data_IF_744904302959
#
_entry.id   IF_744904302959
#
_cell.length_a   1.000
_cell.length_b   1.000
_cell.length_c   1.000
_cell.angle_alpha   90.00
_cell.angle_beta   90.00
_cell.angle_gamma   90.00
#
_symmetry.space_group_name_H-M   'P 1'
#
loop_
_entity.id
_entity.type
_entity.pdbx_description
1 polymer ?
#
# COMPACT_ATOMS: atom_id res chain seq x y z
N UNK A 1 -50.67 -26.61 23.37
CA UNK A 1 -49.31 -26.45 24.38
C UNK A 1 -48.09 -27.29 23.59
N UNK A 2 -48.17 -28.59 23.75
CA UNK A 2 -47.22 -28.94 23.47
C UNK A 2 -46.53 -28.86 22.07
N UNK A 3 -46.95 -28.99 20.89
CA UNK A 3 -46.94 -28.66 19.18
C UNK A 3 -45.95 -27.79 19.09
N UNK A 4 -46.09 -26.48 19.98
CA UNK A 4 -45.13 -25.37 19.17
C UNK A 4 -44.19 -25.71 20.19
N UNK A 5 -43.66 -25.75 21.35
CA UNK A 5 -42.38 -26.32 22.05
C UNK A 5 -41.41 -26.99 21.49
N UNK A 6 -42.25 -28.03 20.81
CA UNK A 6 -41.25 -29.00 20.20
C UNK A 6 -41.19 -28.22 18.55
N UNK A 7 -41.57 -27.80 17.99
CA UNK A 7 -40.99 -26.83 16.60
C UNK A 7 -40.19 -26.10 16.68
N UNK A 8 -40.17 -25.45 17.93
CA UNK A 8 -38.75 -24.38 18.86
C UNK A 8 -37.72 -24.91 18.97
N UNK A 9 -37.75 -25.94 19.57
CA UNK A 9 -37.01 -26.97 20.14
C UNK A 9 -36.06 -27.57 18.71
N UNK A 10 -36.61 -27.95 17.89
CA UNK A 10 -36.41 -28.06 16.49
C UNK A 10 -35.29 -27.45 15.27
N UNK A 11 -35.59 -25.85 15.83
CA UNK A 11 -35.20 -25.13 15.13
C UNK A 11 -34.12 -24.49 15.55
N UNK A 12 -34.02 -24.19 17.21
CA UNK A 12 -32.78 -23.69 18.22
C UNK A 12 -31.64 -24.97 17.44
N UNK A 13 -32.07 -26.34 17.66
CA UNK A 13 -30.70 -27.12 17.12
C UNK A 13 -30.61 -27.10 15.94
N UNK A 14 -31.41 -26.43 14.70
CA UNK A 14 -30.99 -26.71 13.23
C UNK A 14 -30.19 -25.46 13.33
N UNK A 15 -30.33 -24.39 14.13
CA UNK A 15 -29.89 -23.27 13.74
C UNK A 15 -27.86 -23.42 14.20
N UNK A 16 -28.39 -24.45 15.65
CA UNK A 16 -26.79 -24.46 16.18
C UNK A 16 -25.86 -25.75 15.31
N UNK A 17 -26.52 -26.35 14.83
CA UNK A 17 -26.20 -27.06 13.69
C UNK A 17 -25.27 -26.63 12.32
N UNK A 18 -25.94 -25.24 11.88
CA UNK A 18 -25.73 -24.27 10.57
C UNK A 18 -24.34 -23.62 10.91
N UNK A 19 -24.23 -23.05 12.35
CA UNK A 19 -23.60 -22.56 12.98
C UNK A 19 -21.90 -23.77 13.00
N UNK A 20 -22.12 -24.63 13.94
CA UNK A 20 -21.09 -25.38 13.70
C UNK A 20 -20.64 -25.80 12.41
N UNK A 21 -21.43 -26.47 11.11
CA UNK A 21 -20.98 -26.23 10.28
C UNK A 21 -20.04 -25.04 9.37
N UNK A 22 -20.88 -23.89 9.69
CA UNK A 22 -19.88 -22.69 9.18
C UNK A 22 -18.88 -22.78 9.58
N UNK A 23 -18.50 -22.68 11.07
CA UNK A 23 -17.16 -22.53 12.09
C UNK A 23 -16.33 -23.93 11.12
N UNK A 24 -16.62 -24.92 10.70
CA UNK A 24 -16.14 -25.98 10.05
C UNK A 24 -15.83 -25.65 8.71
N UNK A 25 -16.38 -25.44 8.05
CA UNK A 25 -16.31 -24.83 6.64
C UNK A 25 -15.31 -23.76 6.68
N UNK A 26 -15.54 -22.42 7.62
CA UNK A 26 -13.93 -21.59 7.87
C UNK A 26 -12.57 -22.42 8.15
N UNK A 27 -12.92 -23.17 9.20
CA UNK A 27 -11.85 -24.11 9.56
C UNK A 27 -10.89 -24.74 8.22
N UNK A 28 -11.58 -25.02 7.55
CA UNK A 28 -11.70 -26.07 6.37
C UNK A 28 -10.67 -25.26 5.08
N UNK A 29 -11.42 -23.95 4.98
CA UNK A 29 -10.83 -22.94 4.00
C UNK A 29 -9.45 -22.53 4.31
N UNK A 30 -9.58 -22.18 5.67
CA UNK A 30 -8.63 -21.78 6.27
C UNK A 30 -7.31 -22.99 6.28
N UNK A 31 -7.41 -24.67 6.13
CA UNK A 31 -6.35 -25.33 6.13
C UNK A 31 -6.01 -25.67 4.51
N UNK A 32 -6.79 -25.35 3.72
CA UNK A 32 -6.75 -25.46 2.02
C UNK A 32 -6.02 -24.68 1.73
N UNK A 33 -5.89 -23.19 2.42
CA UNK A 33 -5.32 -22.01 2.06
C UNK A 33 -3.65 -22.11 2.44
N UNK A 34 -3.16 -22.94 3.40
CA UNK A 34 -1.98 -23.67 3.95
C UNK A 34 -1.32 -24.27 3.37
N UNK A 35 -0.58 -24.07 2.03
CA UNK A 35 0.51 -24.85 1.64
C UNK A 35 1.51 -24.15 2.93
N UNK A 36 2.44 -25.26 3.30
CA UNK A 36 3.61 -25.25 3.87
C UNK A 36 4.41 -24.18 3.62
N UNK A 37 4.12 -23.43 2.24
CA UNK A 37 5.26 -22.15 1.91
C UNK A 37 4.55 -21.25 2.23
N UNK A 38 3.24 -20.83 2.56
CA UNK A 38 2.40 -19.96 2.87
C UNK A 38 2.57 -19.08 4.52
N UNK A 39 3.41 -20.33 5.62
CA UNK A 39 3.30 -20.01 6.65
C UNK A 39 4.16 -18.81 7.14
N UNK A 40 5.56 -18.98 6.41
CA UNK A 40 6.03 -17.56 6.70
C UNK A 40 5.65 -16.37 6.46
N UNK A 41 4.73 -16.02 6.16
CA UNK A 41 4.08 -14.43 5.44
C UNK A 41 3.67 -14.08 6.80
N UNK A 42 2.30 -15.09 7.24
CA UNK A 42 1.84 -14.91 8.57
C UNK A 42 2.68 -15.01 10.28
N UNK A 43 3.71 -16.10 10.10
CA UNK A 43 4.44 -15.86 11.26
C UNK A 43 5.70 -14.53 11.16
N UNK A 44 6.01 -13.75 10.17
CA UNK A 44 6.53 -12.49 9.90
C UNK A 44 5.33 -11.29 10.42
N UNK A 45 3.93 -11.36 9.80
CA UNK A 45 2.63 -10.48 10.51
C UNK A 45 2.37 -10.78 11.70
N UNK A 46 2.70 -11.89 12.57
CA UNK A 46 2.62 -11.78 13.62
C UNK A 46 3.49 -11.60 14.63
N UNK A 47 5.12 -10.67 14.35
CA UNK A 47 5.84 -10.10 14.87
C UNK A 47 6.03 -8.65 14.54
N UNK A 48 6.63 -8.01 15.58
CA UNK A 48 7.01 -6.74 15.66
C UNK A 48 7.70 -6.37 14.41
N UNK A 49 7.58 -5.60 13.60
CA UNK A 49 8.38 -5.53 12.42
C UNK A 49 9.03 -4.14 12.43
N UNK A 50 10.41 -3.91 12.08
CA UNK A 50 11.08 -2.71 12.41
C UNK A 50 10.97 -1.99 10.86
N UNK A 51 10.79 -0.36 10.27
CA UNK A 51 10.93 -0.11 9.65
C UNK A 51 12.12 0.55 9.52
N UNK A 52 12.83 -0.07 8.27
CA UNK A 52 14.12 0.62 8.27
C UNK A 52 14.56 1.35 7.58
N UNK A 53 15.41 1.78 6.80
CA UNK A 53 15.83 2.91 5.56
C UNK A 53 15.14 2.93 4.27
N UNK A 54 14.12 2.02 3.82
CA UNK A 54 14.01 1.49 2.82
C UNK A 54 15.07 1.33 1.83
N UNK A 55 14.42 0.52 0.61
CA UNK A 55 15.44 0.84 -0.32
C UNK A 55 15.30 2.02 -1.37
N UNK A 56 16.68 2.65 -1.75
CA UNK A 56 16.30 3.61 -2.81
C UNK A 56 15.93 3.29 -4.27
N UNK A 57 14.99 3.82 -4.38
CA UNK A 57 14.18 4.14 -5.95
C UNK A 57 15.09 4.41 -6.94
N UNK A 58 16.41 4.94 -6.66
CA UNK A 58 17.55 5.50 -7.44
C UNK A 58 18.53 4.90 -6.85
N UNK A 59 19.50 3.63 -7.90
CA UNK A 59 20.90 3.62 -7.41
C UNK A 59 22.05 4.31 -8.32
N UNK A 60 21.44 5.53 -8.85
CA UNK A 60 22.38 6.34 -9.41
C UNK A 60 23.32 7.35 -8.82
N UNK A 61 24.36 7.97 -9.82
CA UNK A 61 25.38 8.84 -8.71
C UNK A 61 24.32 10.61 -8.78
N UNK A 62 23.32 10.60 -9.81
CA UNK A 62 22.39 11.79 -9.52
C UNK A 62 21.25 11.71 -8.84
N UNK A 63 21.07 10.74 -7.28
CA UNK A 63 20.72 10.39 -6.14
C UNK A 63 21.22 10.88 -4.90
N UNK A 64 22.50 11.77 -5.47
CA UNK A 64 23.03 11.78 -4.17
C UNK A 64 23.15 13.60 -4.26
N UNK A 65 23.32 13.98 -5.66
CA UNK A 65 22.90 15.53 -5.60
C UNK A 65 21.72 16.13 -5.03
N UNK A 66 21.93 17.25 -4.78
CA UNK A 66 20.77 18.28 -4.23
C UNK A 66 19.94 18.16 -4.95
N UNK A 67 18.80 18.35 -4.42
CA UNK A 67 17.06 18.20 -4.93
C UNK A 67 16.79 19.48 -4.84
N UNK A 68 16.97 20.21 -6.42
CA UNK A 68 16.47 21.58 -7.25
C UNK A 68 14.71 21.27 -6.74
N UNK A 69 14.62 22.84 -5.93
CA UNK A 69 13.48 23.44 -6.19
C UNK A 69 12.73 22.82 -4.60
N UNK A 70 13.62 21.89 -3.57
CA UNK A 70 13.04 21.60 -2.55
C UNK A 70 11.97 22.53 -1.75
N UNK A 71 12.73 23.39 -1.52
CA UNK A 71 12.14 24.54 -0.77
C UNK A 71 11.02 25.17 -1.49
N UNK A 72 10.23 25.24 -2.34
CA UNK A 72 9.51 25.90 -3.35
C UNK A 72 8.06 24.34 -3.25
N UNK A 73 8.74 23.67 -3.41
CA UNK A 73 7.57 22.41 -3.22
C UNK A 73 7.40 21.68 -1.79
N UNK A 74 8.32 22.48 -0.48
CA UNK A 74 7.57 22.26 0.35
C UNK A 74 6.98 23.21 1.29
N UNK A 75 7.03 24.41 0.00
CA UNK A 75 5.89 25.88 0.34
C UNK A 75 4.98 25.13 -0.07
N UNK A 76 4.58 24.75 -1.71
CA UNK A 76 3.43 24.71 -2.22
C UNK A 76 2.84 22.78 -1.24
N UNK A 77 3.55 22.10 -0.79
CA UNK A 77 2.77 20.69 -0.38
C UNK A 77 1.96 21.35 1.23
N UNK A 78 2.44 22.57 2.06
CA UNK A 78 1.94 22.77 3.42
C UNK A 78 0.04 22.31 2.81
N UNK A 79 -0.55 23.41 1.80
CA UNK A 79 -1.73 23.36 1.84
C UNK A 79 -2.46 21.86 1.83
N UNK A 80 -2.11 20.85 0.64
CA UNK A 80 -2.32 20.07 0.29
C UNK A 80 -2.27 19.37 1.64
N UNK A 81 -1.29 19.24 2.44
CA UNK A 81 -0.92 18.60 3.49
C UNK A 81 -2.02 18.52 4.53
N UNK A 82 -1.90 19.99 5.27
CA UNK A 82 -2.89 21.01 5.96
C UNK A 82 -3.99 20.27 5.67
N UNK A 83 -4.96 20.36 4.65
CA UNK A 83 -6.10 19.82 4.49
C UNK A 83 -6.59 18.63 4.62
N UNK A 84 -5.13 17.74 4.24
CA UNK A 84 -5.81 16.16 4.48
C UNK A 84 -5.55 15.70 6.05
N UNK A 85 -5.15 16.61 6.78
CA UNK A 85 -5.06 16.57 8.58
C UNK A 85 -5.83 16.55 8.82
N UNK A 86 -6.57 17.49 8.45
CA UNK A 86 -8.17 18.57 9.31
C UNK A 86 -8.76 17.31 8.82
N UNK A 87 -8.97 16.74 7.74
CA UNK A 87 -10.09 15.98 7.19
C UNK A 87 -10.07 14.85 7.46
N UNK A 88 -8.90 14.48 8.23
CA UNK A 88 -8.76 12.76 8.25
C UNK A 88 -9.43 12.89 9.26
N UNK A 89 -10.44 11.12 8.77
CA UNK A 89 -11.40 10.54 9.70
C UNK A 89 -12.74 11.49 10.07
N UNK A 90 -12.87 12.87 9.40
CA UNK A 90 -14.24 14.01 9.90
C UNK A 90 -14.71 13.57 8.31
N UNK A 91 -14.23 13.42 7.56
CA UNK A 91 -14.98 13.69 6.37
C UNK A 91 -14.64 12.60 5.06
N UNK A 92 -15.79 12.44 4.49
CA UNK A 92 -15.44 11.14 3.28
C UNK A 92 -15.41 11.90 1.96
N UNK A 93 -15.67 13.19 2.12
CA UNK A 93 -15.40 14.28 0.58
C UNK A 93 -13.66 13.96 0.26
N UNK A 94 -13.65 12.91 -0.88
CA UNK A 94 -12.47 12.50 -1.52
C UNK A 94 -11.51 14.23 -2.19
N UNK A 95 -12.48 15.28 -2.43
CA UNK A 95 -11.84 16.57 -2.79
C UNK A 95 -10.76 16.87 -1.84
N UNK A 96 -11.18 16.16 -0.17
CA UNK A 96 -10.38 17.07 1.25
C UNK A 96 -9.46 16.04 1.19
N UNK A 97 -9.15 14.88 0.48
CA UNK A 97 -8.02 14.14 0.38
C UNK A 97 -6.66 14.11 -0.57
N UNK A 98 -6.20 15.03 -1.07
CA UNK A 98 -5.77 15.24 -2.17
C UNK A 98 -4.43 13.85 -2.29
N UNK A 99 -4.77 13.60 -4.04
CA UNK A 99 -3.36 12.48 -4.07
C UNK A 99 -2.33 13.34 -4.60
N UNK A 100 -1.36 13.59 -4.51
CA UNK A 100 -0.01 13.66 -5.41
C UNK A 100 0.17 12.92 -6.87
N UNK A 101 0.61 13.83 -7.67
CA UNK A 101 0.65 12.91 -9.33
C UNK A 101 1.88 13.42 -10.13
N UNK A 102 2.73 13.41 -10.11
CA UNK A 102 3.66 13.47 -10.84
C UNK A 102 4.45 12.64 -12.14
N UNK A 103 3.66 13.70 -13.23
CA UNK A 103 4.20 13.03 -14.31
C UNK A 103 5.19 13.80 -15.66
N UNK A 104 6.34 13.66 -15.92
CA UNK A 104 7.22 13.63 -16.52
C UNK A 104 7.93 12.88 -17.42
N UNK A 105 8.79 13.35 -18.38
CA UNK A 105 8.99 12.53 -19.47
C UNK A 105 10.40 11.73 -18.75
N UNK A 106 10.93 10.66 -19.24
CA UNK A 106 12.36 10.06 -18.38
C UNK A 106 13.53 10.81 -18.21
N UNK A 107 14.07 10.41 -17.08
CA UNK A 107 15.00 11.72 -16.62
C UNK A 107 14.70 12.39 -16.03
N UNK A 108 12.93 12.82 -15.94
CA UNK A 108 12.67 14.65 -15.17
C UNK A 108 13.02 14.24 -13.82
N UNK A 109 13.22 13.54 -12.79
CA UNK A 109 13.51 13.42 -11.73
C UNK A 109 11.82 12.63 -11.05
N UNK A 110 11.56 12.12 -11.52
CA UNK A 110 10.14 11.53 -10.71
C UNK A 110 10.36 10.29 -9.31
N UNK A 111 10.84 9.85 -10.02
CA UNK A 111 11.64 8.80 -8.80
C UNK A 111 12.36 9.35 -7.52
N UNK A 112 13.17 10.33 -8.46
CA UNK A 112 14.03 11.34 -7.21
C UNK A 112 12.72 12.16 -6.53
N UNK A 113 12.41 12.81 -6.97
CA UNK A 113 10.71 13.10 -6.12
C UNK A 113 10.20 12.20 -4.97
N UNK A 114 9.52 11.27 -5.27
CA UNK A 114 8.96 10.08 -4.47
C UNK A 114 9.94 9.58 -3.46
N UNK A 115 11.38 9.89 -3.96
CA UNK A 115 12.71 9.42 -2.71
C UNK A 115 12.59 10.89 -2.05
N UNK A 116 12.81 12.06 -1.94
CA UNK A 116 12.57 13.29 -1.19
C UNK A 116 11.19 13.53 -0.96
N UNK A 117 10.06 13.08 -1.23
CA UNK A 117 8.68 13.44 -0.72
C UNK A 117 8.50 13.46 1.00
N UNK A 118 9.55 11.87 1.71
CA UNK A 118 9.09 11.74 2.98
C UNK A 118 9.84 12.97 3.92
N UNK A 119 10.82 13.59 3.62
CA UNK A 119 11.74 14.70 3.99
C UNK A 119 11.13 15.27 3.74
N UNK A 120 10.18 15.62 2.75
CA UNK A 120 9.35 17.25 2.18
C UNK A 120 8.25 17.05 3.06
N UNK A 121 7.59 16.08 3.59
CA UNK A 121 6.35 15.92 4.66
C UNK A 121 7.01 16.67 5.77
N UNK A 122 7.81 15.62 6.33
CA UNK A 122 8.52 15.90 7.37
C UNK A 122 8.64 17.23 8.31
N UNK A 123 9.32 18.05 7.04
CA UNK A 123 9.52 19.42 6.65
C UNK A 123 8.24 20.06 6.84
N UNK A 124 7.10 19.80 6.02
CA UNK A 124 5.82 20.60 6.08
C UNK A 124 5.38 20.27 7.72
N UNK A 125 5.29 19.56 8.21
CA UNK A 125 4.90 18.81 9.58
C UNK A 125 5.16 19.87 10.62
N UNK A 126 6.78 20.14 10.07
CA UNK A 126 7.39 20.83 11.56
C UNK A 126 6.85 22.54 11.00
N UNK A 127 6.85 23.00 9.82
CA UNK A 127 6.40 24.23 9.57
C UNK A 127 5.32 24.74 9.96
N UNK A 128 3.80 23.95 9.52
CA UNK A 128 2.75 23.96 9.69
C UNK A 128 2.52 23.95 11.25
N UNK A 129 2.62 23.07 11.98
CA UNK A 129 2.97 22.95 13.56
C UNK A 129 1.34 23.08 14.28
N UNK A 130 0.66 23.09 13.48
CA UNK A 130 -1.14 23.10 14.20
C UNK A 130 -1.62 22.45 14.57
N UNK A 131 -2.10 21.81 15.52
CA UNK A 131 -2.74 20.98 16.60
C UNK A 131 -3.04 19.75 15.75
N UNK A 132 -3.80 19.66 14.51
CA UNK A 132 -4.30 18.46 14.20
C UNK A 132 -2.74 17.95 13.41
N UNK A 133 -1.61 18.73 13.21
CA UNK A 133 -0.70 18.05 12.64
C UNK A 133 0.48 17.60 13.65
N UNK A 134 0.24 18.11 15.23
CA UNK A 134 1.20 18.13 16.40
C UNK A 134 1.02 16.58 16.90
N UNK A 135 -0.37 16.00 16.57
CA UNK A 135 -0.51 14.64 17.24
C UNK A 135 0.83 13.46 16.06
N UNK A 136 0.77 13.98 15.06
CA UNK A 136 2.02 13.01 14.19
C UNK A 136 3.53 13.25 14.72
N UNK A 137 4.40 12.26 15.10
CA UNK A 137 5.37 12.30 15.49
C UNK A 137 6.44 11.80 14.91
N UNK A 138 6.02 11.19 13.72
CA UNK A 138 6.69 10.57 12.81
C UNK A 138 6.44 10.06 11.47
N UNK A 139 7.52 9.92 10.38
CA UNK A 139 7.04 9.73 9.02
C UNK A 139 7.66 8.59 8.08
N UNK A 140 7.03 7.72 7.98
CA UNK A 140 7.61 6.28 7.62
C UNK A 140 6.90 6.77 5.84
N UNK A 141 7.72 5.94 4.77
CA UNK A 141 7.51 5.96 3.68
C UNK A 141 8.18 4.19 2.45
N UNK A 142 6.52 3.83 2.42
CA UNK A 142 6.93 2.83 1.60
C UNK A 142 6.60 3.39 -0.25
N UNK A 143 7.43 3.15 -0.39
CA UNK A 143 7.89 3.78 -2.32
C UNK A 143 8.06 2.17 -2.58
N UNK A 144 7.05 2.01 -3.20
CA UNK A 144 6.31 1.08 -3.97
C UNK A 144 7.16 1.15 -5.49
N UNK A 145 7.54 -0.14 -6.36
CA UNK A 145 7.82 0.69 -7.89
C UNK A 145 7.24 -1.16 -8.50
N UNK A 146 6.54 -0.24 -9.82
CA UNK A 146 6.26 -0.97 -11.10
C UNK A 146 7.24 -1.58 -11.76
N UNK A 147 8.39 -0.88 -11.55
CA UNK A 147 9.39 -1.05 -12.46
C UNK A 147 11.35 -1.75 -11.74
N UNK A 148 11.76 -2.62 -12.95
CA UNK A 148 12.61 -2.98 -12.45
C UNK A 148 12.51 -4.51 -11.36
N UNK A 149 13.71 -5.28 -10.87
CA UNK A 149 13.06 -6.28 -10.03
C UNK A 149 12.05 -6.41 -9.16
N UNK A 150 11.12 -5.68 -9.06
CA UNK A 150 9.62 -5.87 -8.43
C UNK A 150 8.50 -5.15 -9.41
N UNK A 151 8.85 -5.30 -10.57
CA UNK A 151 7.91 -4.66 -11.89
C UNK A 151 6.57 -6.21 -11.31
N UNK A 152 5.31 -5.63 -11.51
CA UNK A 152 4.18 -6.50 -11.67
C UNK A 152 4.05 -7.33 -12.82
N UNK A 153 4.17 -9.23 -11.44
CA UNK A 153 4.15 -10.46 -12.64
C UNK A 153 2.24 -10.36 -13.38
N UNK A 154 2.47 -11.61 -13.45
CA UNK A 154 1.04 -11.64 -14.23
C UNK A 154 -0.21 -11.54 -13.29
N UNK A 155 -0.72 -10.54 -13.26
CA UNK A 155 -1.75 -9.52 -12.71
C UNK A 155 -2.89 -10.85 -12.08
N UNK A 156 -3.38 -11.87 -12.78
CA UNK A 156 -4.43 -12.67 -12.60
C UNK A 156 -4.33 -13.96 -11.52
N UNK A 157 -2.37 -14.51 -11.59
CA UNK A 157 -1.98 -15.40 -11.04
C UNK A 157 -0.90 -15.60 -9.75
N UNK A 158 0.02 -13.69 -9.91
CA UNK A 158 0.92 -13.38 -9.48
C UNK A 158 0.34 -12.50 -8.05
N UNK A 159 -0.48 -11.78 -8.70
CA UNK A 159 -0.97 -10.07 -7.54
C UNK A 159 -2.17 -10.56 -7.22
N UNK A 160 -2.84 -11.75 -8.13
CA UNK A 160 -4.23 -11.49 -7.96
C UNK A 160 -5.38 -10.28 -7.58
N UNK A 161 -4.71 -8.83 -6.88
CA UNK A 161 -5.64 -8.12 -6.96
C UNK A 161 -4.36 -6.85 -6.24
N UNK A 162 -4.81 -5.84 -6.58
CA UNK A 162 -4.25 -4.56 -6.15
C UNK A 162 -3.78 -4.47 -4.80
N UNK A 163 -4.76 -5.14 -3.51
CA UNK A 163 -4.74 -5.03 -2.31
C UNK A 163 -3.18 -6.30 -1.89
N UNK A 164 -2.74 -6.90 -2.49
CA UNK A 164 -1.97 -7.87 -1.73
C UNK A 164 -0.37 -6.98 -2.90
N UNK A 165 -1.19 -6.51 -4.53
CA UNK A 165 0.03 -6.14 -5.15
C UNK A 165 0.85 -5.00 -3.96
N UNK A 166 0.19 -4.57 -3.52
CA UNK A 166 0.80 -3.37 -2.24
C UNK A 166 1.58 -3.87 -1.11
N UNK A 167 0.71 -4.81 -0.58
CA UNK A 167 1.11 -5.04 0.54
C UNK A 167 2.08 -6.40 0.94
N UNK A 168 2.47 -6.95 -0.69
CA UNK A 168 3.35 -7.80 -0.68
C UNK A 168 4.72 -6.88 -0.91
N UNK A 169 4.72 -5.93 -1.80
CA UNK A 169 5.92 -4.88 -2.03
C UNK A 169 6.09 -3.98 -0.31
N UNK A 170 4.80 -3.75 0.56
CA UNK A 170 5.44 -2.91 1.76
C UNK A 170 6.14 -3.80 2.45
N UNK A 171 5.83 -5.26 2.42
CA UNK A 171 6.46 -5.90 3.39
C UNK A 171 8.12 -6.18 2.94
N UNK A 172 8.30 -6.41 1.60
CA UNK A 172 9.21 -7.02 1.12
C UNK A 172 10.44 -5.45 1.46
N UNK A 173 9.99 -3.93 1.50
CA UNK A 173 10.92 -3.11 1.53
C UNK A 173 11.27 -3.19 3.17
N UNK A 174 10.31 -4.36 3.88
CA UNK A 174 11.03 -4.36 5.26
C UNK A 174 11.88 -4.71 5.29
N UNK A 175 12.59 -6.10 4.50
CA UNK A 175 13.30 -7.01 4.27
C UNK A 175 14.94 -6.66 5.00
N UNK A 176 15.27 -5.55 4.74
CA UNK A 176 16.60 -5.00 4.61
C UNK A 176 16.91 -4.81 6.67
N UNK A 177 15.95 -4.24 7.30
CA UNK A 177 15.96 -4.49 8.75
C UNK A 177 15.56 -4.99 9.43
N UNK A 178 14.79 -5.96 8.71
CA UNK A 178 14.40 -8.05 9.88
C UNK A 178 14.97 -9.27 8.95
N UNK A 179 16.03 -8.95 8.62
CA UNK A 179 16.40 -9.93 7.82
C UNK A 179 16.71 -11.41 8.41
N UNK A 180 16.63 -10.97 9.89
CA UNK A 180 16.88 -12.02 10.70
C UNK A 180 15.82 -12.80 11.10
N UNK A 181 14.35 -12.13 10.84
CA UNK A 181 13.26 -12.74 11.37
C UNK A 181 12.48 -13.13 9.83
N UNK A 182 13.09 -12.28 8.77
CA UNK A 182 12.80 -12.86 7.22
C UNK A 182 13.08 -14.35 7.03
N UNK A 183 14.11 -14.53 7.70
CA UNK A 183 15.18 -16.20 7.67
C UNK A 183 14.93 -16.84 8.28
N UNK A 184 14.28 -16.64 9.53
CA UNK A 184 14.14 -17.22 10.36
C UNK A 184 12.55 -18.19 9.84
N UNK A 185 12.26 -16.87 9.79
CA UNK A 185 10.15 -17.20 9.14
C UNK A 185 10.18 -18.19 7.70
N UNK A 186 11.84 -18.14 7.37
CA UNK A 186 11.71 -18.86 6.21
C UNK A 186 11.32 -18.25 4.97
N UNK A 187 11.04 -16.66 5.07
CA UNK A 187 10.83 -16.16 3.71
C UNK A 187 12.27 -16.20 2.80
N UNK A 188 11.35 -16.28 1.03
CA UNK A 188 12.28 -15.89 0.30
C UNK A 188 13.24 -15.09 0.31
N UNK A 189 14.46 -15.35 -0.33
CA UNK A 189 15.45 -13.80 -0.63
C UNK A 189 15.14 -13.24 -1.83
N UNK A 190 14.44 -14.24 -3.21
CA UNK A 190 14.37 -12.65 -4.28
C UNK A 190 12.96 -12.90 -4.04
N UNK A 191 12.17 -11.53 -4.58
CA UNK A 191 11.20 -10.97 -4.62
C UNK A 191 10.23 -12.01 -5.46
N UNK A 192 10.79 -12.66 -6.78
CA UNK A 192 10.15 -13.23 -7.14
C UNK A 192 9.22 -14.29 -7.21
N UNK A 193 10.45 -15.58 -5.81
CA UNK A 193 9.73 -16.34 -5.18
C UNK A 193 8.99 -15.82 -3.91
N UNK A 194 9.48 -14.70 -3.14
CA UNK A 194 8.22 -14.26 -2.53
C UNK A 194 7.37 -13.94 -2.67
N UNK A 195 6.97 -12.78 -3.77
CA UNK A 195 5.69 -12.55 -4.26
C UNK A 195 4.83 -13.93 -4.61
N UNK A 196 5.35 -14.80 -4.97
CA UNK A 196 4.54 -16.43 -5.82
C UNK A 196 4.16 -16.78 -4.39
N UNK A 197 5.16 -16.93 -3.26
CA UNK A 197 4.46 -17.75 -1.62
C UNK A 197 3.94 -16.83 -0.97
N UNK A 198 3.55 -15.58 -1.33
CA UNK A 198 3.20 -14.46 -0.50
C UNK A 198 1.26 -14.71 -0.29
N UNK A 199 1.12 -14.70 1.42
CA UNK A 199 -0.60 -14.71 1.20
C UNK A 199 -1.17 -14.36 0.32
N UNK A 200 -2.34 -14.81 -0.10
CA UNK A 200 -3.21 -14.57 -1.14
C UNK A 200 -4.33 -13.52 -1.07
N UNK A 201 -4.19 -13.56 0.33
CA UNK A 201 -5.49 -12.44 1.21
C UNK A 201 -4.84 -11.22 1.62
N UNK A 202 -3.42 -10.96 1.49
CA UNK A 202 -2.64 -10.15 2.32
C UNK A 202 -3.17 -8.62 1.71
N UNK A 203 -3.03 -7.86 3.01
CA UNK A 203 -3.74 -6.28 2.86
C UNK A 203 -2.52 -5.64 3.34
N UNK A 204 -2.88 -4.17 2.60
CA UNK A 204 -1.97 -3.18 3.43
C UNK A 204 -1.97 -3.09 5.06
N UNK A 205 -3.06 -3.14 4.92
CA UNK A 205 -3.17 -2.83 6.75
C UNK A 205 -3.21 -3.96 7.78
N UNK A 206 -2.78 -5.19 7.11
CA UNK A 206 -1.99 -6.15 7.81
C UNK A 206 -0.29 -5.85 7.64
N UNK A 207 0.11 -4.97 7.14
CA UNK A 207 1.45 -4.69 7.17
C UNK A 207 1.80 -3.28 8.17
N UNK A 208 0.75 -2.86 8.02
CA UNK A 208 0.54 -1.82 8.41
C UNK A 208 0.85 -2.13 10.05
N UNK A 209 -0.39 -3.06 10.52
CA UNK A 209 -0.53 -3.33 11.82
C UNK A 209 1.00 -3.94 12.32
N UNK A 210 1.57 -4.83 11.73
CA UNK A 210 2.98 -5.62 11.70
C UNK A 210 4.26 -4.47 12.51
N UNK A 211 4.13 -3.28 11.56
CA UNK A 211 4.76 -2.20 11.72
C UNK A 211 4.70 -0.99 12.70
N UNK A 212 3.18 -0.77 13.11
CA UNK A 212 2.85 0.12 13.62
C UNK A 212 1.98 -0.29 14.96
N UNK A 213 2.40 -1.41 15.73
CA UNK A 213 1.28 -1.78 16.86
C UNK A 213 0.65 -0.73 17.60
N UNK A 214 1.71 0.08 18.35
CA UNK A 214 1.20 0.52 19.04
C UNK A 214 1.13 2.74 18.30
N UNK A 215 1.08 2.69 17.61
CA UNK A 215 1.83 3.99 16.48
C UNK A 215 0.96 4.49 15.29
N UNK A 216 0.15 3.96 14.95
CA UNK A 216 -0.68 4.13 13.93
C UNK A 216 -1.19 5.20 13.87
N UNK A 217 -2.08 5.85 15.16
CA UNK A 217 -2.29 7.54 15.49
C UNK A 217 -1.56 8.15 15.25
N UNK A 218 -0.35 8.58 15.71
CA UNK A 218 0.72 9.18 15.58
C UNK A 218 1.92 8.81 14.41
N UNK A 219 1.23 8.21 13.28
CA UNK A 219 2.61 8.06 12.24
C UNK A 219 1.62 8.45 11.06
N UNK A 220 2.50 9.24 10.39
CA UNK A 220 2.32 9.63 9.11
C UNK A 220 2.68 8.50 8.18
N UNK A 221 1.94 8.01 7.03
CA UNK A 221 2.91 7.02 5.97
C UNK A 221 2.43 7.63 4.52
N UNK A 222 3.63 7.62 4.22
CA UNK A 222 4.30 8.30 2.62
C UNK A 222 4.15 6.90 2.02
N UNK A 223 2.77 6.85 0.92
CA UNK A 223 3.18 6.05 -0.09
C UNK A 223 2.94 6.42 -1.34
N UNK A 224 4.28 6.14 -1.83
CA UNK A 224 4.84 6.28 -3.36
C UNK A 224 4.57 5.74 -4.21
N UNK A 225 4.32 5.54 -5.38
CA UNK A 225 4.33 4.47 -6.47
C UNK A 225 4.60 4.45 -7.67
N UNK A 226 5.87 4.27 -8.21
CA UNK A 226 6.18 5.18 -9.41
C UNK A 226 6.04 3.50 -10.24
N UNK A 227 6.26 4.20 -11.26
CA UNK A 227 6.57 3.43 -13.14
C UNK A 227 4.70 3.17 -13.23
N UNK A 228 3.88 3.86 -12.63
CA UNK A 228 2.76 3.63 -13.17
C UNK A 228 2.25 3.09 -14.95
N UNK A 229 3.56 3.68 -15.61
CA UNK A 229 3.02 3.32 -16.96
C UNK A 229 3.20 2.01 -17.55
N UNK A 230 3.90 1.66 -16.52
CA UNK A 230 3.77 -0.04 -16.82
C UNK A 230 3.14 -1.14 -16.47
N UNK A 231 1.71 -0.74 -15.92
CA UNK A 231 0.37 -1.46 -15.74
C UNK A 231 0.02 -1.39 -16.99
N UNK A 232 -0.95 -2.28 -17.16
CA UNK A 232 -1.55 -2.97 -17.97
C UNK A 232 -3.00 -1.74 -17.56
N UNK A 233 -3.81 -1.23 -18.82
CA UNK A 233 -4.68 -0.25 -18.60
C UNK A 233 -4.40 1.23 -18.54
N UNK A 234 -2.94 1.11 -18.77
CA UNK A 234 -2.43 2.78 -18.35
C UNK A 234 -2.83 3.50 -19.95
N UNK A 235 -2.45 3.16 -20.75
CA UNK A 235 -2.84 3.53 -22.09
C UNK A 235 -4.13 3.55 -22.41
N UNK A 236 -5.01 4.55 -22.26
CA UNK A 236 -6.13 4.58 -22.77
C UNK A 236 -6.02 4.48 -24.73
N UNK A 237 -5.65 4.41 -25.34
CA UNK A 237 -5.46 4.56 -26.35
C UNK A 237 -5.17 3.00 -27.27
N UNK A 238 -4.80 2.01 -25.99
CA UNK A 238 -4.09 0.40 -26.50
C UNK A 238 -5.64 0.06 -26.59
N UNK A 239 -7.03 0.15 -26.91
CA UNK A 239 -7.97 -0.29 -27.06
C UNK A 239 -8.93 -1.25 -26.24
N UNK A 240 -8.22 -1.26 -25.56
CA UNK A 240 -8.75 -1.88 -23.98
C UNK A 240 -8.90 -1.21 -22.67
N UNK A 241 -9.37 0.29 -22.75
CA UNK A 241 -9.98 0.71 -21.56
C UNK A 241 -10.94 0.12 -20.94
N UNK A 242 -10.83 -0.63 -19.19
CA UNK A 242 -11.77 -1.59 -18.42
C UNK A 242 -10.81 -0.29 -17.45
N UNK A 243 -12.42 -0.23 -16.58
CA UNK A 243 -12.14 0.04 -14.90
C UNK A 243 -11.31 -1.21 -14.04
N UNK A 244 -11.14 -2.38 -14.28
CA UNK A 244 -10.93 -3.87 -14.11
C UNK A 244 -9.57 -4.17 -14.30
N UNK A 245 -9.12 -3.15 -14.98
CA UNK A 245 -7.70 -3.10 -15.74
C UNK A 245 -6.44 -2.80 -14.61
N UNK A 246 -5.39 -3.63 -14.25
CA UNK A 246 -4.40 -3.62 -12.93
C UNK A 246 -4.26 -1.82 -12.96
N UNK A 247 -4.15 -1.03 -14.10
CA UNK A 247 -3.57 0.26 -13.38
C UNK A 247 -4.86 1.16 -12.63
N UNK A 248 -6.32 0.62 -13.25
CA UNK A 248 -7.45 1.26 -12.49
C UNK A 248 -7.21 0.64 -11.12
N UNK A 249 -6.79 -0.81 -10.73
CA UNK A 249 -7.11 -1.38 -9.66
C UNK A 249 -6.79 -0.47 -8.66
N UNK A 250 -4.79 -0.50 -9.22
CA UNK A 250 -4.15 0.12 -8.10
C UNK A 250 -4.08 1.38 -7.79
N UNK A 251 -4.81 2.34 -8.52
CA UNK A 251 -4.99 4.07 -8.73
C UNK A 251 -6.59 3.84 -7.25
N UNK A 252 -7.11 3.08 -7.51
CA UNK A 252 -8.70 2.72 -6.90
C UNK A 252 -8.06 2.21 -5.27
N UNK A 253 -7.02 1.45 -4.58
CA UNK A 253 -6.23 1.40 -3.91
C UNK A 253 -5.74 1.76 -3.31
N UNK A 254 -4.21 2.99 -3.88
CA UNK A 254 -3.81 4.12 -3.14
C UNK A 254 -5.01 5.06 -2.99
N UNK A 255 -6.14 5.19 -3.71
CA UNK A 255 -7.37 6.21 -2.82
C UNK A 255 -8.00 5.94 -2.06
N UNK A 256 -7.86 4.29 -1.58
CA UNK A 256 -8.56 3.61 -0.39
C UNK A 256 -7.88 4.16 0.50
N UNK A 257 -6.19 3.99 0.57
CA UNK A 257 -5.45 4.30 1.42
C UNK A 257 -5.30 5.44 1.58
N UNK A 258 -5.24 6.23 1.09
CA UNK A 258 -5.41 7.73 1.34
C UNK A 258 -6.69 8.39 2.03
N UNK A 259 -7.99 7.94 1.58
CA UNK A 259 -9.42 8.12 2.00
C UNK A 259 -10.01 7.61 2.93
N UNK A 260 -9.14 6.42 3.92
CA UNK A 260 -9.34 5.57 4.88
C UNK A 260 -9.72 6.88 6.29
N UNK A 261 -10.56 6.04 6.54
CA UNK A 261 -10.60 7.03 8.09
C UNK A 261 -9.92 6.49 9.40
N UNK A 262 -8.99 5.33 9.15
CA UNK A 262 -9.21 4.92 10.01
C UNK A 262 -7.03 5.41 9.82
N UNK A 263 -6.37 5.42 10.96
CA UNK A 263 -5.17 5.28 11.16
C UNK A 263 -4.30 4.66 10.33
N UNK A 264 -2.93 4.80 10.18
CA UNK A 264 -2.58 6.32 10.06
C UNK A 264 -2.69 6.92 8.90
N UNK A 265 -2.09 8.18 8.92
CA UNK A 265 -2.48 9.20 8.07
C UNK A 265 -1.35 8.79 6.73
N UNK A 266 -2.67 8.83 5.82
CA UNK A 266 -1.43 8.25 4.45
C UNK A 266 -1.54 9.68 3.03
N UNK A 267 -0.24 9.60 3.29
CA UNK A 267 0.10 10.85 2.41
C UNK A 267 0.19 10.05 0.82
N UNK A 268 -0.28 9.83 -0.19
CA UNK A 268 -0.25 9.31 -1.26
C UNK A 268 0.42 10.08 -2.54
N UNK A 269 1.71 9.36 -3.49
CA UNK A 269 1.91 9.96 -4.57
C UNK A 269 2.05 8.81 -5.22
N UNK A 270 1.88 9.08 -6.58
CA UNK A 270 1.78 8.15 -7.65
C UNK A 270 2.81 9.06 -8.77
N UNK A 271 3.86 8.64 -9.71
CA UNK A 271 4.68 8.77 -10.91
C UNK A 271 4.12 7.85 -12.35
N UNK A 272 4.15 8.75 -13.17
CA UNK A 272 4.33 7.92 -14.08
C UNK A 272 4.97 8.81 -15.64
N UNK A 273 5.40 8.17 -16.35
CA UNK A 273 6.27 8.36 -17.67
C UNK A 273 5.29 9.20 -18.12
N UNK A 274 5.29 10.08 -19.06
CA UNK A 274 4.72 10.42 -20.07
C UNK A 274 5.67 10.50 -21.19
N UNK A 275 5.19 9.21 -22.19
CA UNK A 275 5.51 9.63 -23.38
C UNK A 275 4.17 10.60 -24.43
N UNK A 276 5.28 11.75 -24.95
CA UNK A 276 4.93 12.33 -25.62
C UNK A 276 5.23 11.95 -27.27
N UNK A 277 4.50 11.26 -27.55
CA UNK A 277 4.32 11.22 -29.05
C UNK A 277 4.51 12.16 -29.93
N UNK A 278 5.53 11.92 -30.40
CA UNK A 278 6.14 13.20 -31.59
C UNK A 278 5.01 13.39 -32.54
N UNK A 279 4.16 13.77 -32.09
CA UNK A 279 2.72 14.70 -33.60
C UNK A 279 3.72 15.64 -34.06
N UNK A 280 5.09 16.00 -34.21
CA UNK A 280 5.91 17.14 -35.04
C UNK A 280 6.24 15.67 -36.27
N UNK A 281 5.67 15.31 -37.37
CA UNK A 281 6.25 15.48 -38.36
C UNK A 281 6.15 17.09 -38.71
N UNK A 282 8.00 17.37 -38.90
CA UNK A 282 8.24 18.45 -39.82
C UNK A 282 8.50 17.77 -41.27
#
# INVERSE_FOLDING_TARGET
>A
MAVADLQTAREEKNREKVEAAKKEVQAAEKKVDASPAQDWCQKLLDQELEFGTGDALLSTIGAKWDYCGREDLVNDLQVPFARLCEHKGVDEDKQNHPLLIAFASPGQGKSRLLSELPAMIEECRKKLNTEQVRQYKKTLAFLITCENGTSPGNWTTEELNAGRFFACRMLWQLWSANQAAFKAAGAPEDFAAFRAQCLQNLVPDDVLKAVLPDTMETTIVVLGVDGMQGLEGFDPRAGEAGKAKPFYEVMREVCRLVNQKASPLVVGCVSATQSLDHGLAL
#
